data_IF_405782324311
#
_entry.id   IF_405782324311
#
_cell.length_a   1.000
_cell.length_b   1.000
_cell.length_c   1.000
_cell.angle_alpha   90.00
_cell.angle_beta   90.00
_cell.angle_gamma   90.00
#
_symmetry.space_group_name_H-M   'P 1'
#
loop_
_entity.id
_entity.type
_entity.pdbx_description
1 polymer ?
#
# COMPACT_ATOMS: atom_id res chain seq x y z
N UNK A 1 24.94 -2.34 -25.31
CA UNK A 1 23.52 -2.07 -24.45
C UNK A 1 23.31 -0.82 -24.10
N UNK A 2 22.14 0.12 -24.06
CA UNK A 2 22.72 1.66 -24.08
C UNK A 2 22.02 1.48 -22.25
N UNK A 3 22.90 2.30 -21.44
CA UNK A 3 21.96 2.66 -19.84
C UNK A 3 21.67 3.77 -19.65
N UNK A 4 20.43 3.61 -18.61
CA UNK A 4 20.07 4.97 -18.25
C UNK A 4 21.06 5.52 -16.94
N UNK A 5 22.15 6.78 -17.46
CA UNK A 5 23.23 7.29 -16.50
C UNK A 5 22.45 8.58 -15.30
N UNK A 6 23.30 8.44 -14.22
CA UNK A 6 23.06 8.79 -13.30
C UNK A 6 22.68 10.59 -13.40
N UNK A 7 23.29 11.32 -14.48
CA UNK A 7 22.57 12.54 -15.40
C UNK A 7 20.94 12.11 -15.46
N UNK A 8 20.43 11.04 -16.36
CA UNK A 8 19.58 10.76 -17.16
C UNK A 8 18.25 10.87 -16.01
N UNK A 9 18.62 10.34 -14.45
CA UNK A 9 18.11 9.94 -13.70
C UNK A 9 17.94 11.04 -12.59
N UNK A 10 19.35 12.19 -12.86
CA UNK A 10 18.89 13.05 -12.04
C UNK A 10 17.57 14.10 -12.92
N UNK A 11 17.64 14.16 -14.49
CA UNK A 11 17.00 14.81 -15.09
C UNK A 11 15.69 14.57 -14.77
N UNK A 12 15.44 12.89 -14.77
CA UNK A 12 13.94 12.70 -14.79
C UNK A 12 13.46 13.33 -13.08
N UNK A 13 14.05 13.13 -12.26
CA UNK A 13 13.84 13.51 -11.10
C UNK A 13 13.46 15.42 -10.81
N UNK A 14 14.18 15.49 -11.98
CA UNK A 14 13.86 17.39 -11.86
C UNK A 14 12.88 17.49 -12.55
N UNK A 15 12.40 16.72 -13.65
CA UNK A 15 11.48 16.96 -14.22
C UNK A 15 9.93 16.25 -13.89
N UNK A 16 10.02 15.29 -12.60
CA UNK A 16 9.15 15.31 -11.63
C UNK A 16 8.86 16.29 -10.52
N UNK A 17 9.53 16.44 -10.04
CA UNK A 17 9.83 18.05 -9.43
C UNK A 17 9.03 19.32 -9.95
N UNK A 18 9.56 19.44 -10.89
CA UNK A 18 8.32 20.83 -11.14
C UNK A 18 6.46 20.52 -11.43
N UNK A 19 6.17 18.87 -11.87
CA UNK A 19 5.03 18.90 -11.54
C UNK A 19 4.46 18.81 -10.57
N UNK A 20 3.09 19.50 -10.66
CA UNK A 20 2.16 18.92 -9.52
C UNK A 20 1.92 17.75 -8.81
N UNK A 21 2.65 17.59 -7.73
CA UNK A 21 3.21 16.45 -6.95
C UNK A 21 1.63 16.75 -5.30
N UNK A 22 0.79 15.34 -5.31
CA UNK A 22 0.04 15.04 -4.00
C UNK A 22 0.18 13.78 -3.59
N UNK A 23 0.13 13.91 -2.22
CA UNK A 23 0.00 12.78 -2.06
C UNK A 23 -1.74 12.00 -1.19
N UNK A 24 -2.07 10.89 -2.66
CA UNK A 24 -3.54 11.14 -2.33
C UNK A 24 -3.89 9.75 -1.08
N UNK A 25 -4.86 9.78 -0.58
CA UNK A 25 -5.29 7.99 0.62
C UNK A 25 -6.62 7.77 -0.38
N UNK A 26 -6.61 6.31 -0.10
CA UNK A 26 -7.31 5.56 -0.62
C UNK A 26 -8.01 5.13 1.01
N UNK A 27 -9.19 4.70 1.01
CA UNK A 27 -9.58 3.65 2.06
C UNK A 27 -9.42 2.36 1.91
N UNK A 28 -8.41 1.43 0.33
CA UNK A 28 -8.64 0.35 0.45
C UNK A 28 -10.08 -0.49 0.25
N UNK A 29 -9.63 -2.05 0.57
CA UNK A 29 -10.62 -2.99 0.82
C UNK A 29 -11.05 -3.07 2.38
N UNK A 30 -12.11 -2.60 2.47
CA UNK A 30 -12.40 -3.24 3.96
C UNK A 30 -12.30 -4.39 5.09
N UNK A 31 -12.31 -5.41 3.61
CA UNK A 31 -12.10 -6.77 4.19
C UNK A 31 -10.79 -7.03 4.30
N UNK A 32 -9.49 -6.16 4.07
CA UNK A 32 -7.91 -6.48 4.07
C UNK A 32 -7.43 -6.39 6.00
N UNK A 33 -7.33 -7.51 6.29
CA UNK A 33 -6.73 -8.06 7.89
C UNK A 33 -8.02 -8.80 8.44
N UNK A 34 -9.05 -8.58 7.60
CA UNK A 34 -10.65 -9.64 7.84
C UNK A 34 -9.93 -11.23 8.42
N UNK A 35 -10.69 -11.63 9.85
CA UNK A 35 -10.79 -13.17 10.16
C UNK A 35 -11.56 -13.59 9.64
N UNK A 36 -11.37 -14.85 9.24
CA UNK A 36 -12.88 -15.32 8.93
C UNK A 36 -12.45 -16.98 9.07
N UNK A 37 -13.77 -17.74 9.37
CA UNK A 37 -14.05 -19.50 9.59
C UNK A 37 -14.51 -19.94 8.89
N UNK A 38 -14.41 -20.75 7.98
CA UNK A 38 -15.32 -21.90 7.40
C UNK A 38 -14.90 -23.32 7.34
N UNK A 39 -16.43 -23.92 7.99
CA UNK A 39 -16.13 -25.45 7.45
C UNK A 39 -15.80 -25.55 5.83
N UNK A 40 -14.72 -26.69 5.60
CA UNK A 40 -14.68 -26.96 4.10
C UNK A 40 -13.52 -28.50 4.12
N UNK A 41 -14.46 -29.36 2.84
CA UNK A 41 -13.57 -30.52 2.76
C UNK A 41 -13.06 -30.72 1.55
N UNK A 42 -11.77 -31.28 2.20
CA UNK A 42 -10.75 -31.32 1.21
C UNK A 42 -11.34 -32.02 -0.22
N UNK A 43 -11.24 -31.81 -1.40
CA UNK A 43 -11.67 -32.20 -2.70
C UNK A 43 -10.20 -32.52 -3.59
N UNK A 44 -10.17 -33.58 -4.27
CA UNK A 44 -9.18 -34.32 -4.81
C UNK A 44 -7.75 -33.67 -3.71
N UNK A 45 -7.57 -33.56 -2.39
CA UNK A 45 -6.30 -33.03 -1.69
C UNK A 45 -6.63 -31.38 -1.63
N UNK A 46 -7.40 -30.72 -2.04
CA UNK A 46 -7.48 -29.33 -1.97
C UNK A 46 -8.80 -28.89 -1.37
N UNK A 47 -8.15 -27.65 -0.40
CA UNK A 47 -9.36 -26.77 -0.39
C UNK A 47 -9.08 -25.57 -1.13
N UNK A 48 -10.35 -24.68 -1.70
CA UNK A 48 -9.94 -23.30 -2.44
C UNK A 48 -10.78 -22.41 -1.29
N UNK A 49 -10.03 -21.29 -0.77
CA UNK A 49 -10.84 -20.79 -0.32
C UNK A 49 -11.53 -19.42 -0.73
N UNK A 50 -12.32 -19.05 -0.84
CA UNK A 50 -12.94 -17.73 -1.22
C UNK A 50 -11.99 -16.26 -1.29
N UNK A 51 -11.19 -16.07 -0.56
CA UNK A 51 -9.95 -14.88 -0.93
C UNK A 51 -8.86 -15.70 -0.93
N UNK A 52 -8.18 -14.68 -2.40
CA UNK A 52 -6.75 -15.07 -2.92
C UNK A 52 -5.57 -15.14 -1.99
N UNK A 53 -5.54 -13.82 -1.45
CA UNK A 53 -4.23 -13.43 -1.07
C UNK A 53 -4.45 -13.53 1.06
N UNK A 54 -4.37 -14.62 1.31
CA UNK A 54 -4.33 -15.49 3.23
C UNK A 54 -3.04 -15.34 3.68
N UNK A 55 -3.22 -15.61 5.24
CA UNK A 55 -2.06 -15.49 6.28
C UNK A 55 -2.80 -16.07 7.58
N UNK A 56 -2.08 -16.37 8.18
CA UNK A 56 -2.42 -17.01 9.57
C UNK A 56 -3.43 -17.84 9.43
N UNK A 57 -3.34 -19.22 8.49
CA UNK A 57 -4.55 -20.18 8.49
C UNK A 57 -4.14 -21.45 9.59
N UNK A 58 -4.87 -21.64 9.84
CA UNK A 58 -5.25 -22.61 11.05
C UNK A 58 -6.20 -23.87 10.52
N UNK A 59 -5.93 -25.05 10.46
CA UNK A 59 -6.77 -26.17 9.85
C UNK A 59 -7.09 -26.90 11.17
N UNK A 60 -8.59 -27.21 11.70
CA UNK A 60 -8.80 -27.98 13.05
C UNK A 60 -10.04 -28.82 12.36
N UNK A 61 -10.08 -29.71 13.27
CA UNK A 61 -11.41 -30.54 13.62
C UNK A 61 -11.69 -30.85 14.99
N UNK A 62 -12.64 -30.44 15.71
CA UNK A 62 -13.24 -30.30 17.15
C UNK A 62 -11.93 -29.53 17.84
N UNK A 63 -11.41 -30.56 18.50
CA UNK A 63 -9.84 -29.68 19.29
C UNK A 63 -8.78 -30.03 18.73
N UNK A 64 -8.57 -30.80 17.90
CA UNK A 64 -7.71 -31.29 16.95
C UNK A 64 -6.97 -30.35 15.85
N UNK A 65 -5.82 -29.74 16.41
CA UNK A 65 -5.49 -28.33 15.02
C UNK A 65 -4.41 -29.35 14.65
N UNK A 66 -4.25 -29.22 13.46
CA UNK A 66 -3.44 -30.22 12.31
C UNK A 66 -2.12 -28.94 12.30
N UNK A 67 -1.19 -29.50 11.72
CA UNK A 67 0.45 -29.38 11.30
C UNK A 67 0.53 -28.53 10.12
N UNK A 68 0.99 -27.16 10.01
CA UNK A 68 1.48 -26.49 8.52
C UNK A 68 2.74 -27.38 8.10
N UNK A 69 2.68 -26.97 6.84
CA UNK A 69 4.08 -28.50 6.21
C UNK A 69 4.11 -29.90 6.52
N UNK A 70 3.46 -30.35 7.61
CA UNK A 70 3.29 -31.87 8.14
C UNK A 70 1.81 -32.41 7.49
N UNK A 71 0.56 -31.69 7.64
CA UNK A 71 -0.81 -32.24 7.24
C UNK A 71 -1.18 -31.35 6.28
N UNK A 72 -0.91 -29.94 6.03
CA UNK A 72 -1.48 -29.48 4.84
C UNK A 72 -0.07 -28.36 3.92
N UNK A 73 -0.25 -27.91 3.03
CA UNK A 73 0.65 -26.41 2.63
C UNK A 73 -0.41 -25.94 2.12
N UNK A 74 -0.28 -24.32 2.26
CA UNK A 74 -0.83 -22.93 1.76
C UNK A 74 -0.27 -22.37 1.00
N UNK A 75 -1.02 -22.16 0.04
CA UNK A 75 -0.25 -21.06 -1.53
C UNK A 75 -0.91 -20.11 -0.64
N UNK A 76 -0.39 -18.97 0.05
CA UNK A 76 -1.43 -17.80 0.67
C UNK A 76 -1.32 -16.64 -0.30
N UNK A 77 -0.97 -17.02 -1.34
CA UNK A 77 -1.14 -16.51 -3.02
C UNK A 77 -2.50 -16.42 -4.07
N UNK A 78 -3.02 -18.00 -4.02
CA UNK A 78 -3.72 -18.25 -4.30
C UNK A 78 -4.89 -18.47 -3.65
N UNK A 79 -4.98 -19.18 -2.49
CA UNK A 79 -6.15 -19.13 -1.51
C UNK A 79 -5.99 -20.25 -1.31
N UNK A 80 -5.13 -21.77 -1.77
CA UNK A 80 -5.15 -22.66 -1.97
C UNK A 80 -4.50 -23.87 -0.68
N UNK A 81 -5.04 -24.70 0.01
CA UNK A 81 -4.66 -25.50 1.12
C UNK A 81 -4.86 -26.97 0.13
N UNK A 82 -3.48 -27.19 0.38
CA UNK A 82 -3.19 -28.87 0.10
C UNK A 82 -3.20 -29.40 1.22
N UNK A 83 -3.93 -30.35 1.00
CA UNK A 83 -3.28 -32.13 1.98
C UNK A 83 -1.92 -32.63 1.43
N UNK A 84 -0.78 -32.77 2.38
CA UNK A 84 0.20 -33.59 2.13
C UNK A 84 0.06 -35.38 2.43
N UNK A 85 1.17 -35.51 1.63
CA UNK A 85 1.45 -37.55 1.80
C UNK A 85 1.07 -37.82 2.85
N UNK A 86 1.49 -37.18 4.09
CA UNK A 86 2.01 -37.33 5.34
C UNK A 86 0.80 -37.05 6.46
N UNK A 87 -0.32 -36.56 5.67
CA UNK A 87 -1.27 -35.95 6.59
C UNK A 87 -2.26 -36.58 7.13
N UNK A 88 -2.48 -36.20 8.99
CA UNK A 88 -3.28 -36.75 9.42
C UNK A 88 -4.60 -36.65 9.63
N UNK A 89 -5.04 -35.74 8.67
CA UNK A 89 -6.42 -35.14 7.77
C UNK A 89 -6.73 -36.45 7.47
N UNK A 90 -8.48 -37.04 7.55
CA UNK A 90 -8.75 -37.83 6.74
C UNK A 90 -9.43 -37.24 5.81
N UNK A 91 -9.50 -38.06 4.68
CA UNK A 91 -9.76 -38.27 3.62
C UNK A 91 -11.51 -37.48 3.36
N UNK A 92 -11.95 -37.22 2.80
CA UNK A 92 -13.28 -36.64 2.77
C UNK A 92 -13.75 -35.90 4.27
N UNK A 93 -12.70 -35.78 5.34
CA UNK A 93 -14.01 -34.97 6.47
C UNK A 93 -13.80 -33.82 6.09
N UNK A 94 -14.89 -32.98 6.55
CA UNK A 94 -14.91 -31.73 7.42
C UNK A 94 -13.89 -31.44 8.15
N UNK A 95 -13.17 -29.74 7.48
CA UNK A 95 -12.56 -29.69 8.72
C UNK A 95 -12.74 -27.85 8.60
N UNK A 96 -12.41 -27.42 9.68
CA UNK A 96 -12.37 -25.51 10.16
C UNK A 96 -11.10 -25.45 10.08
N UNK A 97 -11.29 -24.11 8.86
CA UNK A 97 -10.24 -23.37 8.01
C UNK A 97 -10.60 -21.93 9.31
N UNK A 98 -9.53 -21.69 10.08
CA UNK A 98 -9.60 -20.06 10.30
C UNK A 98 -8.13 -19.76 9.39
N UNK A 99 -8.66 -18.47 8.95
CA UNK A 99 -7.37 -17.70 8.27
C UNK A 99 -8.10 -16.21 8.36
N UNK A 100 -7.06 -15.21 7.86
CA UNK A 100 -7.27 -13.96 7.56
C UNK A 100 -7.05 -13.52 6.48
N UNK A 101 -7.71 -12.88 5.28
CA UNK A 101 -7.58 -12.16 4.36
C UNK A 101 -6.50 -11.08 4.56
N UNK A 102 -5.32 -11.53 4.08
CA UNK A 102 -4.14 -10.63 3.78
C UNK A 102 -4.13 -9.73 2.49
N UNK A 103 -3.88 -8.01 3.50
CA UNK A 103 -3.36 -7.28 2.75
C UNK A 103 -2.47 -7.78 1.54
N UNK A 104 -3.12 -7.24 0.49
CA UNK A 104 -2.56 -7.39 -1.27
C UNK A 104 -0.68 -7.28 -1.62
N UNK A 105 -0.13 -7.42 -2.20
CA UNK A 105 0.99 -6.76 -2.64
C UNK A 105 0.63 -5.45 -3.57
N UNK A 106 1.20 -4.69 -3.33
CA UNK A 106 1.17 -3.15 -4.66
C UNK A 106 1.81 -3.91 -5.86
N UNK A 107 0.50 -3.84 -6.88
CA UNK A 107 0.74 -4.23 -8.43
C UNK A 107 1.39 -2.76 -8.92
N UNK A 108 2.76 -3.33 -9.54
CA UNK A 108 3.51 -2.30 -10.63
C UNK A 108 2.79 -1.86 -12.10
N UNK A 109 1.71 -2.65 -11.79
CA UNK A 109 0.45 -1.90 -13.04
C UNK A 109 -0.35 -1.16 -12.69
N UNK A 110 -0.66 -0.76 -10.69
CA UNK A 110 -1.57 -0.25 -10.54
C UNK A 110 -1.76 1.31 -11.16
N UNK A 111 -2.55 1.53 -11.83
CA UNK A 111 -2.80 3.15 -11.86
C UNK A 111 -3.18 4.18 -11.18
N UNK A 112 -3.59 3.58 -9.66
CA UNK A 112 -5.03 4.68 -9.14
C UNK A 112 -4.56 3.90 -7.62
N UNK A 113 -5.43 4.19 -6.61
CA UNK A 113 -5.98 4.09 -5.57
C UNK A 113 -6.86 3.26 -5.26
N UNK A 114 -7.51 1.99 -4.59
CA UNK A 114 -8.98 1.94 -4.47
C UNK A 114 -9.48 2.92 -3.41
N UNK A 115 -10.80 3.19 -4.19
CA UNK A 115 -11.57 4.03 -3.14
C UNK A 115 -10.46 5.08 -2.39
N UNK A 116 -10.07 6.59 -3.36
CA UNK A 116 -9.79 7.63 -3.07
C UNK A 116 -10.36 8.69 -2.66
N UNK A 117 -9.57 8.99 -1.61
CA UNK A 117 -10.83 9.28 -0.63
C UNK A 117 -10.24 11.49 -0.61
N UNK A 118 -9.19 11.23 -1.31
CA UNK A 118 -8.48 12.64 -1.38
C UNK A 118 -6.98 12.96 -1.14
N UNK A 119 -6.64 13.66 -2.10
CA UNK A 119 -5.20 14.00 -2.07
C UNK A 119 -4.88 15.54 -1.50
N UNK A 120 -3.52 15.71 -1.43
CA UNK A 120 -2.96 16.75 -0.74
C UNK A 120 -1.94 16.87 -1.27
N UNK A 121 -1.66 18.48 -1.29
CA UNK A 121 -0.55 18.89 -2.13
C UNK A 121 0.46 18.83 -1.35
N UNK A 122 2.18 18.71 -1.96
CA UNK A 122 3.43 18.18 -1.21
C UNK A 122 3.53 19.98 -0.38
N UNK A 123 4.42 19.33 0.90
CA UNK A 123 4.67 20.61 1.80
C UNK A 123 5.96 21.17 1.43
N UNK A 124 6.82 19.49 0.61
CA UNK A 124 8.56 20.15 0.59
C UNK A 124 8.97 19.14 -0.70
N UNK A 125 9.18 19.56 -1.50
CA UNK A 125 10.03 18.32 -2.62
C UNK A 125 11.42 19.32 -2.45
N UNK A 126 12.26 18.27 -2.51
CA UNK A 126 14.04 18.34 -2.71
C UNK A 126 14.53 17.63 -3.11
N UNK A 127 15.81 18.37 -3.73
CA UNK A 127 16.70 16.97 -4.29
C UNK A 127 17.50 16.40 -3.37
N UNK A 128 17.63 15.21 -2.61
CA UNK A 128 18.86 14.66 -1.82
C UNK A 128 19.73 13.67 -2.04
N UNK A 129 20.69 13.20 -1.26
CA UNK A 129 21.54 12.17 -1.39
C UNK A 129 21.39 11.46 -0.07
N UNK A 130 21.31 10.38 0.06
CA UNK A 130 21.62 9.09 1.07
C UNK A 130 22.76 9.47 2.18
N UNK A 131 22.66 10.06 3.71
CA UNK A 131 23.64 10.45 4.15
C UNK A 131 23.06 9.69 5.46
N UNK A 132 23.94 8.94 6.27
CA UNK A 132 24.20 8.08 7.61
C UNK A 132 23.67 9.18 8.60
N UNK A 133 24.05 10.50 8.84
CA UNK A 133 23.72 11.34 9.56
C UNK A 133 22.89 12.82 9.10
N UNK A 134 21.98 12.63 7.62
CA UNK A 134 20.85 13.01 7.00
C UNK A 134 20.14 14.02 8.10
N UNK A 135 19.69 15.13 7.82
CA UNK A 135 18.78 16.06 9.14
C UNK A 135 16.98 15.33 8.07
N UNK A 136 17.25 14.64 6.69
CA UNK A 136 15.60 14.14 6.42
C UNK A 136 15.83 13.12 6.68
N UNK A 137 14.70 12.39 7.78
CA UNK A 137 14.24 11.34 7.89
C UNK A 137 12.95 10.56 7.45
N UNK A 138 13.12 9.46 6.93
CA UNK A 138 12.25 8.98 6.64
C UNK A 138 12.20 7.47 6.68
N UNK A 139 11.05 6.44 6.67
CA UNK A 139 11.26 5.20 6.78
C UNK A 139 12.45 4.08 6.39
N UNK A 140 13.12 4.90 5.09
CA UNK A 140 13.69 4.22 3.99
C UNK A 140 15.29 4.47 4.59
N UNK A 141 15.66 5.32 5.51
CA UNK A 141 17.06 5.94 5.72
C UNK A 141 16.54 7.64 6.09
N UNK A 142 18.24 7.80 6.01
CA UNK A 142 18.29 9.33 6.34
C UNK A 142 19.20 10.19 5.56
N UNK A 143 18.78 11.48 4.88
CA UNK A 143 19.07 11.67 3.51
C UNK A 143 19.69 13.62 4.27
N UNK A 144 20.15 13.81 3.03
CA UNK A 144 20.72 15.37 3.01
C UNK A 144 20.41 15.83 2.17
N UNK A 145 19.52 17.56 1.96
CA UNK A 145 19.09 18.31 1.08
C UNK A 145 20.31 18.26 -0.51
N UNK A 146 20.05 18.34 -1.64
CA UNK A 146 20.57 18.89 -2.42
C UNK A 146 20.42 20.14 -2.90
N UNK A 147 21.09 21.16 -3.64
CA UNK A 147 20.91 22.24 -4.24
C UNK A 147 20.91 22.28 -5.88
N UNK A 148 21.45 21.13 -6.12
CA UNK A 148 21.73 20.54 -7.41
C UNK A 148 20.86 19.10 -7.45
N UNK A 149 20.36 18.72 -8.71
CA UNK A 149 19.54 17.78 -9.50
C UNK A 149 20.26 16.35 -8.90
N UNK A 150 19.45 15.12 -8.28
CA UNK A 150 20.30 14.01 -7.83
C UNK A 150 18.83 13.15 -8.35
N UNK A 151 19.33 11.68 -8.50
CA UNK A 151 18.54 10.86 -8.82
C UNK A 151 16.99 10.95 -7.66
N UNK A 152 17.12 11.28 -6.44
CA UNK A 152 16.67 11.19 -5.69
C UNK A 152 15.42 12.36 -5.04
N UNK A 153 13.89 12.04 -5.11
CA UNK A 153 13.45 13.09 -4.46
C UNK A 153 12.49 12.91 -2.75
N UNK A 154 13.63 14.06 -2.29
CA UNK A 154 12.39 13.86 -0.76
C UNK A 154 11.21 14.59 -0.74
N UNK A 155 9.86 13.90 -0.81
CA UNK A 155 8.53 14.27 -0.56
C UNK A 155 8.33 14.29 0.54
N UNK A 156 7.31 15.47 1.51
CA UNK A 156 6.57 15.75 2.87
C UNK A 156 5.24 16.00 2.56
N UNK A 157 4.24 14.96 2.99
CA UNK A 157 3.08 15.77 3.30
C UNK A 157 2.32 15.62 4.62
N UNK A 158 1.90 17.11 4.82
CA UNK A 158 1.30 17.09 6.32
C UNK A 158 -0.39 17.45 5.93
N UNK A 159 -1.29 16.32 6.45
CA UNK A 159 -3.04 16.88 6.05
C UNK A 159 -3.03 17.29 7.62
N UNK A 160 -4.06 18.27 7.23
CA UNK A 160 -5.07 19.08 8.12
C UNK A 160 -5.86 18.11 8.61
N UNK A 161 -6.15 18.96 9.94
CA UNK A 161 -7.23 18.27 11.43
C UNK A 161 -7.64 17.16 10.38
N UNK A 162 -9.10 18.15 9.70
CA UNK A 162 -10.23 18.00 8.74
C UNK A 162 -9.48 17.06 7.90
N UNK A 163 -8.80 17.07 6.97
CA UNK A 163 -8.45 16.04 6.14
C UNK A 163 -8.62 14.33 6.38
N UNK A 164 -10.38 13.94 5.37
CA UNK A 164 -10.49 12.99 5.32
C UNK A 164 -10.83 12.27 7.06
N UNK A 165 -11.04 13.36 8.19
CA UNK A 165 -12.20 13.27 9.05
C UNK A 165 -12.88 11.83 8.95
N UNK A 166 -12.48 11.00 10.26
CA UNK A 166 -13.29 10.02 10.38
C UNK A 166 -13.27 8.57 9.45
N UNK A 167 -12.22 8.66 8.54
CA UNK A 167 -11.90 8.00 7.31
C UNK A 167 -11.33 6.62 7.76
N UNK A 168 -11.34 5.87 7.25
CA UNK A 168 -9.67 4.51 7.51
C UNK A 168 -9.12 4.75 6.08
N UNK A 169 -8.09 5.25 6.27
CA UNK A 169 -6.95 4.87 5.27
C UNK A 169 -5.89 3.77 5.25
N UNK A 170 -5.79 3.46 4.26
CA UNK A 170 -5.35 2.03 3.68
C UNK A 170 -4.43 2.02 2.94
N UNK A 171 -4.37 3.06 1.74
CA UNK A 171 -3.58 3.32 0.34
C UNK A 171 -2.72 4.32 0.60
N UNK A 172 -1.42 4.59 0.57
CA UNK A 172 -0.77 5.88 0.14
C UNK A 172 -0.49 5.94 -1.82
N UNK A 173 -0.85 7.12 -1.67
CA UNK A 173 -0.53 7.12 -3.42
C UNK A 173 0.47 8.19 -3.85
N UNK A 174 1.77 8.66 -4.14
CA UNK A 174 2.21 9.62 -5.03
C UNK A 174 1.74 9.90 -6.15
N UNK A 175 0.50 11.31 -6.19
CA UNK A 175 0.44 11.23 -7.75
C UNK A 175 1.01 12.72 -8.11
N UNK A 176 1.38 12.19 -9.38
CA UNK A 176 2.39 13.35 -10.07
C UNK A 176 1.36 13.94 -11.55
N UNK A 177 1.59 15.39 -11.66
CA UNK A 177 0.59 15.75 -12.94
C UNK A 177 -0.87 16.09 -12.72
N UNK A 178 -1.38 16.06 -11.50
CA UNK A 178 -2.61 16.44 -11.02
C UNK A 178 -3.07 17.60 -11.64
N UNK A 179 -4.18 17.79 -12.25
CA UNK A 179 -4.82 19.19 -12.90
C UNK A 179 -6.55 18.83 -11.79
N UNK A 180 -6.11 20.39 -10.95
CA UNK A 180 -7.59 20.61 -10.32
C UNK A 180 -8.13 21.13 -10.77
N UNK A 181 -10.00 21.23 -10.51
CA UNK A 181 -10.86 21.94 -11.65
C UNK A 181 -10.64 23.47 -10.65
N UNK A 182 -10.90 24.24 -12.19
CA UNK A 182 -11.57 25.91 -12.15
C UNK A 182 -12.42 26.18 -10.56
N UNK A 183 -12.26 27.51 -9.96
CA UNK A 183 -13.32 28.03 -9.27
C UNK A 183 -12.98 27.20 -7.83
N UNK A 184 -12.37 26.38 -7.57
CA UNK A 184 -11.59 26.13 -6.12
C UNK A 184 -11.21 27.59 -5.04
N UNK A 185 -11.34 27.30 -3.74
CA UNK A 185 -11.19 28.04 -3.01
C UNK A 185 -9.53 28.22 -2.90
N UNK A 186 -8.68 29.75 -2.97
CA UNK A 186 -7.49 30.19 -2.74
C UNK A 186 -6.31 29.49 -1.58
N UNK A 187 -5.91 28.99 -1.83
CA UNK A 187 -5.09 28.58 -1.05
C UNK A 187 -5.56 26.97 -0.22
N UNK A 188 -6.66 26.91 -1.10
CA UNK A 188 -6.61 24.87 -0.80
C UNK A 188 -5.78 24.00 -1.31
N UNK A 189 -4.81 22.93 -0.39
CA UNK A 189 -4.30 22.17 -0.16
C UNK A 189 -4.43 21.02 -0.56
N UNK A 190 -6.39 20.26 -0.10
CA UNK A 190 -6.56 18.87 0.28
C UNK A 190 -8.07 18.78 -0.70
N UNK A 191 -7.54 18.54 -1.66
CA UNK A 191 -8.74 17.88 -2.72
C UNK A 191 -9.30 16.38 -2.76
N UNK A 192 -10.98 16.40 -2.70
CA UNK A 192 -11.78 15.51 -2.78
C UNK A 192 -11.83 14.56 -4.10
N UNK A 193 -11.92 13.47 -4.60
CA UNK A 193 -12.27 13.15 -5.78
C UNK A 193 -12.61 13.77 -6.92
N UNK A 194 -13.90 14.64 -6.57
CA UNK A 194 -14.71 15.37 -7.00
C UNK A 194 -13.90 16.85 -7.71
N UNK A 195 -13.04 17.02 -6.49
CA UNK A 195 -12.50 18.25 -7.40
C UNK A 195 -11.09 18.37 -8.35
N UNK A 196 -11.25 17.04 -8.47
CA UNK A 196 -9.67 16.52 -9.56
C UNK A 196 -10.68 16.75 -11.01
N UNK A 197 -9.68 17.15 -11.44
CA UNK A 197 -10.21 17.16 -13.23
C UNK A 197 -9.17 16.33 -13.89
N UNK A 198 -7.89 15.96 -13.67
CA UNK A 198 -7.00 14.87 -13.99
C UNK A 198 -6.37 14.43 -13.06
N UNK A 199 -6.67 13.09 -12.45
CA UNK A 199 -6.00 12.32 -11.67
C UNK A 199 -4.31 12.45 -11.93
N UNK A 200 -3.76 12.48 -12.65
CA UNK A 200 -2.01 12.27 -13.46
C UNK A 200 -1.97 11.20 -13.54
N UNK A 201 -0.67 10.87 -12.96
CA UNK A 201 0.31 9.84 -12.89
C UNK A 201 0.55 9.33 -11.44
N UNK A 202 0.22 7.77 -11.30
CA UNK A 202 0.59 6.97 -9.69
C UNK A 202 1.99 6.87 -9.93
N UNK A 203 2.89 7.60 -8.77
CA UNK A 203 4.05 7.35 -9.35
C UNK A 203 4.70 6.42 -8.04
N UNK A 204 3.75 6.60 -6.79
CA UNK A 204 3.89 5.29 -5.91
C UNK A 204 3.01 5.28 -5.31
N UNK A 205 2.83 3.22 -5.18
CA UNK A 205 1.69 2.97 -4.15
C UNK A 205 2.15 2.37 -2.69
N UNK A 206 1.65 2.66 -1.72
CA UNK A 206 1.86 1.72 -0.61
C UNK A 206 0.14 1.18 0.39
N UNK A 207 0.37 0.19 0.31
CA UNK A 207 -0.81 -0.10 1.16
C UNK A 207 0.12 0.06 2.77
N UNK A 208 -1.47 0.40 3.33
CA UNK A 208 -0.89 0.51 5.40
C UNK A 208 -1.51 -0.13 5.93
N UNK A 209 -1.18 -0.52 7.00
CA UNK A 209 -1.93 -1.32 8.12
C UNK A 209 -2.63 -0.16 8.44
N UNK A 210 -4.15 -0.25 8.65
CA UNK A 210 -5.61 0.15 9.32
C UNK A 210 -5.28 2.22 10.12
N UNK A 211 -4.89 2.90 9.09
CA UNK A 211 -4.80 4.44 9.46
C UNK A 211 -6.14 5.26 10.10
N UNK A 212 -6.81 5.33 10.97
CA UNK A 212 -7.60 5.83 11.85
C UNK A 212 -7.24 7.56 11.73
N UNK A 213 -7.95 7.84 10.72
CA UNK A 213 -8.36 9.72 10.75
C UNK A 213 -8.98 10.03 11.70
N UNK A 214 -8.77 10.91 12.67
CA UNK A 214 -9.64 11.90 13.87
C UNK A 214 -9.24 13.20 13.74
N UNK A 215 -9.98 14.25 13.62
CA UNK A 215 -9.90 15.63 13.72
C UNK A 215 -9.18 16.17 14.96
N UNK A 216 -8.43 15.47 15.63
CA UNK A 216 -7.85 15.96 16.64
C UNK A 216 -5.95 15.70 16.06
N UNK A 217 -5.76 14.84 14.94
CA UNK A 217 -4.50 15.14 14.71
C UNK A 217 -4.04 14.98 13.45
N UNK A 218 -2.78 16.10 13.10
CA UNK A 218 -2.37 16.18 11.67
C UNK A 218 -1.48 15.05 11.81
N UNK A 219 -1.28 14.07 10.29
CA UNK A 219 -0.41 13.26 9.90
C UNK A 219 0.31 14.00 8.82
N UNK A 220 1.87 13.22 9.12
CA UNK A 220 3.04 13.71 8.44
C UNK A 220 3.46 12.81 8.09
N UNK A 221 3.22 12.43 6.51
CA UNK A 221 4.43 11.53 5.51
C UNK A 221 5.52 12.47 5.19
N UNK A 222 6.68 11.32 5.28
CA UNK A 222 7.86 11.82 4.40
C UNK A 222 8.31 10.24 3.49
N UNK A 223 8.68 10.55 2.21
CA UNK A 223 9.33 9.60 1.26
C UNK A 223 10.42 9.98 0.60
N UNK A 224 11.59 8.78 0.45
CA UNK A 224 12.11 9.55 -0.80
C UNK A 224 11.94 8.65 -2.09
N UNK A 225 11.48 8.89 -2.86
CA UNK A 225 11.94 8.57 -4.42
C UNK A 225 12.76 8.39 -5.32
N UNK A 226 13.47 7.24 -5.67
CA UNK A 226 15.01 6.86 -6.41
C UNK A 226 14.09 6.75 -7.59
N UNK A 227 15.05 7.25 -8.71
CA UNK A 227 15.17 7.40 -9.87
C UNK A 227 15.78 6.58 -10.64
#
# INVERSE_FOLDING_TARGET
>A
MSILTESGRAAIAASIKEQPIHLAWGSGDANWESSHQVEKVFIEGEIALDHHTIKDVRVFTGQTTYQSSVDYTVDSSTGVIKRTENSSIRANSAVTVEYSESTPPELITSEKLLNELGRRTANEVLFCTGDENGELVTPSGRFKPSNVPTNNLYLKFTFDFTDAANQVIRELGVMVGTKIKEGLPEGQRYFEPKDVENPGILLVLEHTVPLIRTAATRETFSFVVTF
#
